data_IF_703024661501
#
_entry.id   IF_703024661501
#
_cell.length_a   1.000
_cell.length_b   1.000
_cell.length_c   1.000
_cell.angle_alpha   90.00
_cell.angle_beta   90.00
_cell.angle_gamma   90.00
#
_symmetry.space_group_name_H-M   'P 1'
#
loop_
_entity.id
_entity.type
_entity.pdbx_description
1 polymer ?
#
# COMPACT_ATOMS: atom_id res chain seq x y z
N UNK A 1 -30.98 -0.79 22.02
CA UNK A 1 -29.86 -1.82 21.41
C UNK A 1 -29.89 -0.67 20.48
N UNK A 2 -30.62 -0.82 19.30
CA UNK A 2 -30.04 -0.23 18.15
C UNK A 2 -29.84 1.51 18.40
N UNK A 3 -30.06 2.09 18.94
CA UNK A 3 -30.06 3.97 19.23
C UNK A 3 -28.37 4.02 19.63
N UNK A 4 -28.38 2.89 20.72
CA UNK A 4 -26.77 3.37 21.28
C UNK A 4 -25.69 2.75 20.16
N UNK A 5 -26.37 1.77 19.30
CA UNK A 5 -25.29 1.51 18.26
C UNK A 5 -24.25 2.72 17.29
N UNK A 6 -26.07 3.08 16.49
CA UNK A 6 -26.30 4.29 15.86
C UNK A 6 -25.42 5.68 16.09
N UNK A 7 -25.82 5.96 17.40
CA UNK A 7 -24.78 7.26 18.66
C UNK A 7 -23.29 6.37 18.22
N UNK A 8 -23.06 5.27 18.23
CA UNK A 8 -21.34 5.10 18.65
C UNK A 8 -20.77 5.05 16.79
N UNK A 9 -21.72 4.82 15.92
CA UNK A 9 -21.13 5.02 14.39
C UNK A 9 -21.45 5.83 14.09
N UNK A 10 -22.26 7.00 14.46
CA UNK A 10 -21.76 8.67 14.68
C UNK A 10 -20.78 9.37 14.56
N UNK A 11 -20.15 8.75 16.20
CA UNK A 11 -19.51 9.56 16.54
C UNK A 11 -17.84 8.60 16.14
N UNK A 12 -18.17 7.73 15.88
CA UNK A 12 -16.85 7.21 15.26
C UNK A 12 -16.90 7.76 13.71
N UNK A 13 -17.61 7.86 12.73
CA UNK A 13 -17.98 8.70 11.45
C UNK A 13 -17.39 10.10 11.62
N UNK A 14 -17.75 10.62 13.24
CA UNK A 14 -17.43 12.26 12.98
C UNK A 14 -15.58 12.21 13.56
N UNK A 15 -15.23 11.30 14.04
CA UNK A 15 -13.76 11.02 14.88
C UNK A 15 -13.04 10.66 13.17
N UNK A 16 -13.36 9.94 12.56
CA UNK A 16 -13.00 9.79 11.09
C UNK A 16 -13.06 10.96 10.23
N UNK A 17 -14.05 11.73 10.30
CA UNK A 17 -14.16 13.13 9.34
C UNK A 17 -13.30 14.25 10.27
N UNK A 18 -12.78 14.04 11.65
CA UNK A 18 -12.00 14.92 12.38
C UNK A 18 -10.38 14.96 11.46
N UNK A 19 -10.08 13.02 11.39
CA UNK A 19 -8.95 12.83 11.29
C UNK A 19 -8.50 12.98 9.64
N UNK A 20 -9.76 13.05 9.06
CA UNK A 20 -9.34 13.62 7.58
C UNK A 20 -9.26 15.16 7.41
N UNK A 21 -10.03 16.06 8.02
CA UNK A 21 -9.81 17.22 7.88
C UNK A 21 -7.88 17.67 8.34
N UNK A 22 -7.94 16.85 9.17
CA UNK A 22 -6.38 16.96 9.71
C UNK A 22 -4.89 16.45 8.63
N UNK A 23 -5.33 15.28 7.74
CA UNK A 23 -4.22 14.58 7.43
C UNK A 23 -4.51 14.92 5.78
N UNK A 24 -5.10 15.45 5.12
CA UNK A 24 -5.83 15.62 3.94
C UNK A 24 -4.82 16.53 3.18
N UNK A 25 -4.39 16.21 1.98
CA UNK A 25 -3.75 17.16 1.05
C UNK A 25 -4.93 18.21 0.32
N UNK A 26 -4.81 19.53 1.04
CA UNK A 26 -5.83 20.22 0.42
C UNK A 26 -5.48 21.01 -0.43
N UNK A 27 -4.12 21.30 -0.90
CA UNK A 27 -3.70 21.27 -2.24
C UNK A 27 -4.11 20.60 -3.40
N UNK A 28 -4.23 19.53 -2.97
CA UNK A 28 -4.57 18.15 -4.04
C UNK A 28 -6.21 18.47 -3.87
N UNK A 29 -6.78 18.12 -2.83
CA UNK A 29 -8.20 18.67 -2.84
C UNK A 29 -9.07 19.74 -3.42
N UNK A 30 -8.63 20.95 -3.52
CA UNK A 30 -8.85 21.97 -4.19
C UNK A 30 -8.35 21.47 -5.33
N UNK A 31 -7.56 21.23 -6.58
CA UNK A 31 -7.54 20.41 -7.70
C UNK A 31 -8.88 19.98 -8.14
N UNK A 32 -8.73 18.86 -7.32
CA UNK A 32 -9.96 18.06 -7.55
C UNK A 32 -11.31 18.58 -7.21
N UNK A 33 -11.54 19.53 -6.71
CA UNK A 33 -13.08 20.20 -6.21
C UNK A 33 -12.84 21.17 -7.72
N UNK A 34 -12.31 22.22 -8.19
CA UNK A 34 -12.31 22.58 -9.19
C UNK A 34 -12.45 21.84 -10.45
N UNK A 35 -12.36 20.34 -10.55
CA UNK A 35 -12.31 19.80 -11.90
C UNK A 35 -14.20 19.19 -11.46
N UNK A 36 -14.15 18.61 -10.11
CA UNK A 36 -15.41 18.17 -10.05
C UNK A 36 -16.70 19.06 -10.26
N UNK A 37 -16.15 20.50 -10.10
CA UNK A 37 -17.36 21.80 -10.10
C UNK A 37 -17.37 22.33 -12.09
N UNK A 38 -16.34 22.36 -12.44
CA UNK A 38 -16.35 21.99 -13.78
C UNK A 38 -16.80 20.99 -14.69
N UNK A 39 -16.90 19.29 -14.57
CA UNK A 39 -17.08 18.65 -14.68
C UNK A 39 -18.68 18.22 -14.56
N UNK A 40 -19.18 18.79 -13.18
CA UNK A 40 -20.32 17.98 -12.95
C UNK A 40 -21.59 19.47 -12.97
N UNK A 41 -21.35 20.59 -13.45
CA UNK A 41 -21.92 21.70 -13.38
C UNK A 41 -22.18 22.33 -11.67
N UNK A 42 -22.21 21.54 -10.72
CA UNK A 42 -22.45 21.48 -9.59
C UNK A 42 -21.40 22.64 -8.97
N UNK A 43 -21.77 23.54 -8.13
CA UNK A 43 -21.32 24.61 -7.37
C UNK A 43 -20.21 24.01 -6.71
N UNK A 44 -19.23 24.71 -5.81
CA UNK A 44 -18.32 24.18 -5.39
C UNK A 44 -18.56 24.11 -3.83
N UNK A 45 -19.38 24.81 -3.33
CA UNK A 45 -19.99 24.75 -1.90
C UNK A 45 -20.64 22.84 -1.77
N UNK A 46 -21.53 23.54 -3.22
CA UNK A 46 -22.34 22.36 -3.08
C UNK A 46 -21.53 20.52 -3.06
N UNK A 47 -20.76 20.90 -3.31
CA UNK A 47 -19.52 19.33 -3.70
C UNK A 47 -18.92 19.02 -2.62
N UNK A 48 -18.73 20.73 -1.81
CA UNK A 48 -17.97 20.45 -0.16
C UNK A 48 -19.04 19.96 0.64
N UNK A 49 -20.13 20.38 0.76
CA UNK A 49 -21.14 19.67 1.81
C UNK A 49 -21.13 18.60 1.31
N UNK A 50 -21.83 17.86 0.18
CA UNK A 50 -22.04 16.73 -0.79
C UNK A 50 -20.66 15.52 -0.09
N UNK A 51 -19.47 15.84 0.27
CA UNK A 51 -18.14 15.35 0.32
C UNK A 51 -18.35 15.07 1.64
N UNK A 52 -18.24 15.96 2.61
CA UNK A 52 -18.89 15.88 4.34
C UNK A 52 -19.76 15.14 4.77
N UNK A 53 -21.11 15.30 3.81
CA UNK A 53 -21.94 14.50 4.09
C UNK A 53 -21.74 12.39 4.02
N UNK A 54 -20.90 13.16 2.87
CA UNK A 54 -20.65 11.31 2.35
C UNK A 54 -19.53 10.54 3.14
N UNK A 55 -18.80 11.67 4.19
CA UNK A 55 -18.21 10.54 4.98
C UNK A 55 -19.29 10.01 5.98
N UNK A 56 -20.73 10.56 6.44
CA UNK A 56 -21.18 9.84 6.98
C UNK A 56 -22.22 9.15 7.00
N UNK A 57 -22.30 9.31 5.62
CA UNK A 57 -23.29 7.95 4.97
C UNK A 57 -22.75 6.69 4.20
N UNK A 58 -21.69 6.95 3.46
CA UNK A 58 -21.03 6.07 2.93
C UNK A 58 -19.50 6.03 3.80
N UNK A 59 -19.39 6.60 4.53
CA UNK A 59 -17.95 5.92 5.39
C UNK A 59 -16.93 6.08 4.22
N UNK A 60 -16.58 6.86 3.52
CA UNK A 60 -15.50 7.30 2.77
C UNK A 60 -14.87 8.52 3.17
N UNK A 61 -14.05 8.88 2.51
CA UNK A 61 -12.84 10.05 2.70
C UNK A 61 -13.10 11.10 2.04
N UNK A 62 -12.44 12.04 2.25
CA UNK A 62 -13.19 13.31 1.23
C UNK A 62 -11.89 13.24 0.23
N UNK A 63 -10.47 12.42 -0.01
CA UNK A 63 -10.22 11.46 -1.21
C UNK A 63 -11.30 10.76 -1.93
N UNK A 64 -11.34 10.01 -1.59
CA UNK A 64 -12.41 8.96 -2.01
C UNK A 64 -13.06 9.50 -2.71
N UNK A 65 -14.22 10.56 -2.23
CA UNK A 65 -15.13 11.22 -3.02
C UNK A 65 -14.46 11.49 -3.83
N UNK A 66 -14.20 12.08 -4.66
CA UNK A 66 -13.31 12.67 -5.83
C UNK A 66 -12.79 11.20 -6.40
N UNK A 67 -12.00 10.79 -5.63
CA UNK A 67 -11.45 9.17 -6.89
C UNK A 67 -12.65 8.59 -7.32
N UNK A 68 -13.61 8.29 -6.57
CA UNK A 68 -14.70 7.49 -7.34
C UNK A 68 -16.04 8.28 -8.00
N UNK A 69 -15.55 9.80 -7.92
CA UNK A 69 -16.32 10.97 -8.78
C UNK A 69 -18.04 10.37 -7.69
N UNK A 70 -18.04 10.70 -6.93
CA UNK A 70 -19.61 10.50 -6.34
C UNK A 70 -20.34 11.87 -6.50
N UNK A 71 -19.76 12.74 -7.02
CA UNK A 71 -20.27 14.12 -7.66
C UNK A 71 -20.87 14.12 -8.62
N UNK A 72 -20.80 12.68 -9.65
CA UNK A 72 -21.78 12.41 -10.52
C UNK A 72 -22.48 11.46 -9.88
N UNK A 73 -22.32 10.43 -9.25
CA UNK A 73 -23.29 9.21 -8.84
C UNK A 73 -24.31 9.25 -8.17
N UNK A 74 -25.20 8.66 -8.70
CA UNK A 74 -26.83 8.31 -7.37
C UNK A 74 -26.53 7.74 -6.02
N UNK A 75 -27.69 7.72 -4.96
CA UNK A 75 -26.94 7.30 -3.66
C UNK A 75 -27.08 5.75 -4.19
N UNK A 76 -27.57 4.99 -4.62
CA UNK A 76 -27.51 3.68 -4.80
C UNK A 76 -26.38 3.30 -5.45
N UNK A 77 -25.82 4.11 -6.43
CA UNK A 77 -24.09 3.70 -7.16
C UNK A 77 -23.45 3.79 -5.92
N UNK A 78 -23.50 5.18 -5.11
CA UNK A 78 -22.58 5.14 -4.10
C UNK A 78 -22.20 4.37 -3.38
N UNK A 79 -23.69 3.77 -2.76
CA UNK A 79 -23.48 2.49 -1.80
C UNK A 79 -22.77 1.32 -1.89
N UNK A 80 -22.79 1.16 -3.45
CA UNK A 80 -21.66 -0.03 -4.32
C UNK A 80 -20.26 0.07 -3.81
N UNK A 81 -19.79 1.63 -3.13
CA UNK A 81 -18.08 1.41 -2.75
C UNK A 81 -18.10 1.08 -1.37
N UNK A 82 -16.82 0.90 -1.50
CA UNK A 82 -15.97 0.46 -0.13
C UNK A 82 -14.97 1.64 -0.01
N UNK A 83 -14.89 2.48 0.76
CA UNK A 83 -14.35 3.70 1.01
C UNK A 83 -13.35 3.37 2.19
N UNK A 84 -12.53 4.78 2.50
CA UNK A 84 -11.70 4.31 3.30
C UNK A 84 -12.06 4.15 4.86
N UNK A 85 -13.21 5.01 5.59
CA UNK A 85 -13.68 4.35 6.39
C UNK A 85 -14.08 3.52 6.71
N UNK A 86 -14.43 2.50 5.29
CA UNK A 86 -15.13 1.15 5.15
C UNK A 86 -14.11 0.05 5.20
N UNK A 87 -13.02 0.39 4.33
CA UNK A 87 -12.11 -0.42 4.58
C UNK A 87 -11.35 -0.33 5.76
N UNK A 88 -11.12 0.90 6.62
CA UNK A 88 -9.80 0.26 7.74
C UNK A 88 -11.11 -0.15 9.00
N UNK A 89 -12.32 -0.21 8.75
CA UNK A 89 -12.88 -0.99 10.10
C UNK A 89 -13.10 -2.49 9.42
N UNK A 90 -13.28 -2.83 8.00
CA UNK A 90 -13.08 -4.19 7.74
C UNK A 90 -11.80 -5.04 7.79
N UNK A 91 -10.43 -4.04 8.01
CA UNK A 91 -9.85 -4.60 7.98
C UNK A 91 -8.80 -4.67 9.63
N UNK A 92 -9.41 -3.99 10.77
CA UNK A 92 -9.70 -3.88 11.92
C UNK A 92 -10.40 -5.41 12.74
N UNK A 93 -11.42 -5.91 11.86
CA UNK A 93 -11.99 -7.18 12.02
C UNK A 93 -11.47 -8.19 11.32
N UNK A 94 -10.62 -7.89 9.96
CA UNK A 94 -10.02 -8.87 9.37
C UNK A 94 -8.92 -9.46 10.05
N UNK A 95 -8.72 -8.61 10.12
CA UNK A 95 -6.40 -8.68 10.36
C UNK A 95 -6.22 -8.37 11.88
N UNK A 96 -6.06 -9.30 12.62
CA UNK A 96 -5.40 -9.78 13.72
C UNK A 96 -4.44 -8.72 14.21
N UNK A 97 -4.83 -7.96 15.45
CA UNK A 97 -3.27 -7.08 15.31
C UNK A 97 -1.69 -7.92 16.05
N UNK A 98 -1.96 -9.24 16.41
CA UNK A 98 -0.76 -10.02 16.93
C UNK A 98 0.20 -10.60 15.55
N UNK A 99 -0.58 -10.53 14.33
CA UNK A 99 0.05 -11.01 13.31
C UNK A 99 0.32 -9.99 12.35
N UNK A 100 -0.25 -8.55 12.81
CA UNK A 100 -0.02 -7.40 11.36
C UNK A 100 1.85 -6.87 11.53
N UNK A 101 2.80 -7.04 12.74
CA UNK A 101 4.00 -7.03 12.72
C UNK A 101 4.91 -7.87 11.96
N UNK A 102 4.39 -9.62 11.66
CA UNK A 102 4.99 -10.54 11.31
C UNK A 102 4.76 -10.36 9.59
N UNK A 103 3.67 -9.35 9.44
CA UNK A 103 3.02 -9.22 7.87
C UNK A 103 3.72 -8.35 7.29
N UNK A 104 4.05 -6.84 8.28
CA UNK A 104 4.50 -5.93 7.50
C UNK A 104 5.94 -5.99 7.48
N UNK A 105 6.34 -6.53 8.29
CA UNK A 105 8.09 -6.38 8.42
C UNK A 105 8.35 -8.00 7.27
N UNK A 106 8.72 -7.29 6.24
CA UNK A 106 9.28 -8.14 5.00
C UNK A 106 10.53 -9.20 5.68
N UNK A 107 11.03 -8.89 6.63
CA UNK A 107 12.72 -9.75 6.81
C UNK A 107 11.54 -10.95 7.66
N UNK A 108 11.28 -10.39 8.68
CA UNK A 108 10.33 -11.76 9.57
C UNK A 108 9.29 -12.39 8.80
N UNK A 109 8.69 -11.35 7.49
CA UNK A 109 7.62 -12.46 6.52
C UNK A 109 8.60 -13.40 5.77
N UNK A 110 9.81 -13.29 5.14
CA UNK A 110 10.17 -13.77 4.46
C UNK A 110 11.13 -15.28 5.53
N UNK A 111 11.71 -14.72 6.63
CA UNK A 111 12.02 -16.25 7.16
C UNK A 111 10.81 -16.81 7.92
N UNK A 112 9.80 -16.01 7.98
CA UNK A 112 8.46 -17.37 7.96
C UNK A 112 8.05 -18.06 6.99
N UNK A 113 8.02 -17.28 5.90
CA UNK A 113 7.56 -18.57 4.76
C UNK A 113 8.59 -18.41 3.95
N UNK A 114 9.81 -18.53 4.27
CA UNK A 114 10.66 -19.01 3.11
C UNK A 114 10.16 -20.07 2.35
N UNK A 115 10.09 -21.30 2.30
CA UNK A 115 9.34 -22.51 1.59
C UNK A 115 8.52 -21.91 0.82
N UNK A 116 7.59 -20.87 0.60
CA UNK A 116 6.80 -20.46 -0.12
C UNK A 116 7.06 -19.63 -1.03
N UNK A 117 8.60 -19.18 -0.71
CA UNK A 117 9.00 -17.96 -1.43
C UNK A 117 10.44 -19.11 -2.47
N UNK A 118 10.32 -18.84 -3.66
CA UNK A 118 10.69 -19.36 -4.40
C UNK A 118 12.19 -18.50 -4.88
N UNK A 119 12.33 -17.08 -4.56
CA UNK A 119 13.69 -16.04 -5.28
C UNK A 119 14.25 -16.32 -3.62
N UNK A 120 15.41 -16.00 -4.09
CA UNK A 120 16.91 -16.02 -2.67
C UNK A 120 16.53 -14.90 -2.50
N UNK A 121 16.59 -14.40 -0.58
CA UNK A 121 16.53 -12.89 0.09
C UNK A 121 16.78 -13.15 0.99
N UNK A 122 17.75 -12.30 1.09
CA UNK A 122 18.87 -11.87 2.48
C UNK A 122 18.61 -10.62 3.21
N UNK A 123 18.49 -10.50 4.47
CA UNK A 123 18.83 -9.47 4.99
C UNK A 123 20.06 -8.91 5.00
N UNK A 124 20.65 -7.75 5.21
CA UNK A 124 21.89 -7.06 5.58
C UNK A 124 22.69 -7.80 6.12
N UNK A 125 22.39 -7.98 7.79
CA UNK A 125 22.49 -8.82 8.71
C UNK A 125 23.02 -10.03 8.10
N UNK A 126 22.43 -11.08 7.38
CA UNK A 126 22.70 -12.41 7.09
C UNK A 126 24.06 -12.30 5.98
N UNK A 127 23.97 -11.49 5.32
CA UNK A 127 25.09 -10.91 4.05
C UNK A 127 26.55 -10.59 4.71
N UNK A 128 26.13 -9.42 5.64
CA UNK A 128 27.29 -9.10 6.44
C UNK A 128 27.81 -10.61 7.29
N UNK A 129 27.43 -11.26 8.11
CA UNK A 129 27.82 -12.21 8.93
C UNK A 129 28.03 -13.37 7.62
N UNK A 130 27.71 -13.44 6.60
CA UNK A 130 28.03 -14.82 5.74
C UNK A 130 28.13 -14.35 4.13
N UNK A 131 29.76 -13.96 4.44
CA UNK A 131 30.52 -13.54 2.83
C UNK A 131 29.93 -14.56 1.60
N UNK A 132 29.60 -15.76 1.86
CA UNK A 132 29.01 -16.65 1.01
C UNK A 132 27.46 -16.29 0.34
N UNK A 133 26.28 -16.12 1.39
CA UNK A 133 25.27 -15.17 0.83
C UNK A 133 25.57 -14.05 -0.11
N UNK A 134 26.50 -13.58 0.43
CA UNK A 134 26.38 -11.67 -0.56
C UNK A 134 27.11 -12.81 -1.97
N UNK A 135 28.04 -12.97 -1.99
CA UNK A 135 28.24 -13.76 -3.01
C UNK A 135 27.59 -14.90 -4.07
N UNK A 136 26.63 -15.61 -3.33
CA UNK A 136 25.58 -16.03 -3.86
C UNK A 136 24.41 -15.29 -4.62
N UNK A 137 24.21 -14.37 -3.94
CA UNK A 137 23.20 -13.12 -4.19
C UNK A 137 23.47 -12.62 -5.52
N UNK A 138 25.26 -12.05 -5.72
CA UNK A 138 25.56 -11.46 -6.66
C UNK A 138 25.71 -11.78 -7.91
N UNK A 139 25.76 -13.64 -7.55
CA UNK A 139 26.04 -14.32 -9.04
C UNK A 139 24.71 -14.64 -9.42
N UNK A 140 23.37 -14.14 -9.05
CA UNK A 140 22.32 -13.97 -9.91
C UNK A 140 21.91 -14.44 -11.25
N UNK A 141 20.96 -14.90 -11.92
CA UNK A 141 20.94 -15.55 -13.02
C UNK A 141 20.26 -14.44 -13.97
N UNK A 142 19.72 -13.40 -13.37
CA UNK A 142 19.03 -12.09 -13.64
C UNK A 142 20.15 -10.97 -14.21
N UNK A 143 21.70 -10.98 -13.30
CA UNK A 143 22.47 -9.87 -13.24
C UNK A 143 21.95 -8.60 -12.50
N UNK A 144 20.78 -9.29 -12.24
CA UNK A 144 20.33 -7.48 -11.19
C UNK A 144 19.86 -8.56 -9.88
N UNK A 145 20.33 -6.84 -8.91
CA UNK A 145 19.33 -7.13 -7.09
C UNK A 145 18.58 -5.81 -7.04
N UNK A 146 17.53 -6.68 -6.38
CA UNK A 146 16.52 -5.50 -5.79
C UNK A 146 17.00 -5.10 -4.44
N UNK A 147 17.19 -3.71 -3.84
CA UNK A 147 17.26 -3.61 -2.63
C UNK A 147 16.23 -2.95 -1.98
N UNK A 148 16.07 -3.04 -0.72
CA UNK A 148 14.75 -2.29 -0.26
C UNK A 148 15.05 -2.03 1.38
N UNK A 149 14.07 -1.42 1.81
CA UNK A 149 13.80 -1.66 3.24
C UNK A 149 12.70 -2.42 3.56
N UNK A 150 12.94 -2.85 4.52
CA UNK A 150 12.00 -4.51 4.96
C UNK A 150 10.54 -3.48 5.66
N UNK A 151 10.56 -2.13 6.04
CA UNK A 151 9.94 -1.30 6.76
C UNK A 151 8.79 -0.91 5.65
N UNK A 152 9.95 -0.29 4.52
CA UNK A 152 9.38 0.35 3.15
C UNK A 152 7.54 0.18 2.66
N UNK A 153 7.03 1.38 2.05
CA UNK A 153 6.02 0.84 1.04
C UNK A 153 6.01 1.83 -0.19
N UNK A 154 4.60 0.96 -0.84
CA UNK A 154 4.74 1.37 -2.25
C UNK A 154 5.86 1.87 -3.04
N UNK A 155 6.54 0.83 -2.97
CA UNK A 155 8.18 0.66 -3.79
C UNK A 155 8.97 2.02 -4.07
N UNK A 156 8.83 3.16 -2.89
CA UNK A 156 9.35 4.32 -2.83
C UNK A 156 10.67 4.14 -2.27
N UNK A 157 11.15 2.79 -1.84
CA UNK A 157 12.73 3.01 -1.63
C UNK A 157 13.48 1.91 -2.40
N UNK A 158 12.51 1.24 -3.33
CA UNK A 158 13.48 0.12 -4.08
C UNK A 158 14.65 0.36 -5.16
N UNK A 159 15.66 -0.22 -4.86
CA UNK A 159 16.48 0.18 -5.88
C UNK A 159 17.19 -1.43 -6.82
N UNK A 160 17.41 -0.95 -8.11
CA UNK A 160 17.51 -2.08 -8.95
C UNK A 160 19.20 -1.55 -8.83
N UNK A 161 20.16 -2.57 -8.59
CA UNK A 161 21.26 -2.45 -9.29
C UNK A 161 21.81 -3.48 -10.06
N UNK A 162 23.28 -3.72 -10.76
CA UNK A 162 23.80 -4.29 -11.45
C UNK A 162 24.50 -5.00 -10.30
N UNK A 163 24.39 -6.63 -10.18
CA UNK A 163 24.93 -7.59 -9.59
C UNK A 163 26.57 -7.54 -10.05
N UNK A 164 27.28 -7.70 -11.21
CA UNK A 164 28.30 -7.14 -11.82
C UNK A 164 28.52 -6.19 -11.47
N UNK A 165 28.60 -5.23 -10.80
CA UNK A 165 28.73 -3.71 -10.57
C UNK A 165 29.49 -3.63 -9.02
N UNK A 166 28.82 -4.80 -8.24
CA UNK A 166 29.37 -4.55 -6.79
C UNK A 166 30.44 -5.53 -6.90
N UNK A 167 30.85 -5.49 -5.41
CA UNK A 167 31.68 -6.47 -4.84
C UNK A 167 31.05 -6.42 -3.20
N UNK A 168 31.40 -7.99 -2.75
CA UNK A 168 30.83 -8.01 -1.46
C UNK A 168 31.30 -6.56 -0.71
N UNK A 169 32.14 -5.95 -0.36
CA UNK A 169 32.56 -5.01 0.07
C UNK A 169 31.46 -3.56 -0.43
N UNK A 170 31.30 -3.91 -1.44
CA UNK A 170 30.75 -2.41 -2.24
C UNK A 170 29.39 -2.70 -1.60
N UNK A 171 28.69 -3.36 -2.24
CA UNK A 171 27.37 -4.00 -1.72
C UNK A 171 26.65 -3.96 0.06
N UNK A 172 27.46 -3.75 0.79
CA UNK A 172 27.35 -4.06 2.16
C UNK A 172 27.46 -2.55 2.80
N UNK A 173 28.54 -1.47 2.18
CA UNK A 173 28.38 -0.07 2.29
C UNK A 173 27.14 0.64 1.91
N UNK A 174 26.86 0.16 0.05
CA UNK A 174 26.05 0.70 -0.55
C UNK A 174 24.34 0.55 0.24
N UNK A 175 24.31 -0.45 0.48
CA UNK A 175 23.22 -1.01 1.75
C UNK A 175 22.65 -0.16 2.42
N UNK A 176 24.07 -0.07 3.70
CA UNK A 176 24.40 0.45 4.83
C UNK A 176 24.15 2.53 4.46
N UNK A 177 24.78 2.94 3.96
CA UNK A 177 24.51 4.31 3.38
C UNK A 177 23.08 4.73 2.90
N UNK A 178 22.36 3.66 1.89
CA UNK A 178 21.26 4.15 1.74
C UNK A 178 20.31 3.39 2.46
N UNK A 179 20.41 2.70 4.15
CA UNK A 179 19.69 2.37 4.82
C UNK A 179 18.42 1.48 3.92
N UNK A 180 19.00 0.42 3.55
CA UNK A 180 18.68 -0.57 2.86
C UNK A 180 19.32 -1.97 3.81
N UNK A 181 17.96 -2.69 4.22
CA UNK A 181 18.02 -4.10 4.99
C UNK A 181 18.02 -4.82 4.04
N UNK A 182 17.58 -5.28 3.17
CA UNK A 182 16.92 -6.57 1.96
C UNK A 182 17.83 -6.08 0.90
N UNK A 183 18.52 -7.29 0.56
CA UNK A 183 18.49 -7.97 -0.80
C UNK A 183 17.83 -9.22 -1.27
N UNK A 184 17.05 -9.13 -2.69
CA UNK A 184 16.09 -9.87 -3.03
C UNK A 184 16.76 -10.01 -4.44
N UNK A 185 16.99 -11.36 -4.69
CA UNK A 185 16.85 -11.60 -6.65
C UNK A 185 15.52 -10.95 -7.16
N UNK A 186 15.99 -10.74 -8.26
CA UNK A 186 15.29 -9.79 -9.62
C UNK A 186 14.54 -10.98 -10.26
N UNK A 187 12.80 -10.50 -10.13
CA UNK A 187 11.98 -11.36 -10.80
C UNK A 187 12.14 -11.11 -11.94
N UNK A 188 11.99 -12.05 -13.01
CA UNK A 188 12.11 -11.91 -14.74
C UNK A 188 10.55 -12.23 -14.91
N UNK A 189 9.80 -11.15 -15.34
CA UNK A 189 8.28 -11.38 -15.73
C UNK A 189 8.68 -12.28 -17.15
N UNK A 190 7.23 -12.82 -17.36
CA UNK A 190 7.19 -13.66 -18.53
C UNK A 190 7.13 -12.60 -19.67
N UNK A 191 6.88 -12.84 -20.95
CA UNK A 191 7.14 -11.81 -21.79
C UNK A 191 5.67 -10.73 -22.00
N UNK A 192 4.70 -11.68 -21.82
CA UNK A 192 3.09 -10.99 -22.08
C UNK A 192 2.89 -10.26 -20.85
N UNK A 193 3.73 -10.27 -19.58
CA UNK A 193 3.33 -9.51 -18.95
C UNK A 193 4.21 -8.21 -18.26
N UNK A 194 4.98 -8.38 -19.17
CA UNK A 194 5.78 -7.24 -19.74
C UNK A 194 5.38 -6.13 -20.40
N UNK A 195 4.72 -6.96 -21.02
CA UNK A 195 3.60 -5.73 -22.41
C UNK A 195 2.44 -5.18 -21.63
N UNK A 196 2.12 -5.47 -20.83
CA UNK A 196 1.15 -5.09 -19.94
C UNK A 196 1.33 -3.41 -19.24
N UNK A 197 2.80 -3.96 -18.64
CA UNK A 197 3.61 -2.34 -17.68
C UNK A 197 4.65 -3.38 -17.61
N UNK A 198 5.94 -2.92 -18.29
CA UNK A 198 7.13 -3.38 -18.55
C UNK A 198 7.85 -2.32 -17.16
N UNK A 199 7.64 -1.44 -16.62
CA UNK A 199 8.04 -0.48 -15.90
C UNK A 199 7.87 -1.06 -14.18
N UNK A 200 7.42 -2.02 -13.90
CA UNK A 200 6.80 -2.60 -12.47
C UNK A 200 6.96 -3.73 -12.28
N UNK A 201 6.51 -4.28 -11.50
CA UNK A 201 6.01 -6.23 -11.50
C UNK A 201 4.68 -6.33 -11.43
N UNK A 202 4.01 -6.89 -12.10
CA UNK A 202 2.79 -7.22 -12.61
C UNK A 202 2.73 -8.17 -11.58
N UNK A 203 1.34 -7.67 -10.35
CA UNK A 203 0.77 -8.73 -9.65
C UNK A 203 -0.55 -8.77 -9.50
N UNK A 204 -0.89 -9.88 -9.18
CA UNK A 204 -2.15 -10.35 -9.32
C UNK A 204 -2.49 -9.98 -7.14
N UNK A 205 -3.51 -9.29 -6.78
CA UNK A 205 -3.95 -9.20 -5.79
C UNK A 205 -5.15 -10.57 -5.46
N UNK A 206 -4.79 -11.20 -4.54
CA UNK A 206 -6.10 -12.21 -3.63
C UNK A 206 -6.20 -11.90 -2.62
N UNK A 207 -7.97 -11.26 -2.59
CA UNK A 207 -8.46 -10.91 -1.50
C UNK A 207 -9.35 -12.47 -0.66
N UNK A 208 -8.60 -13.12 0.56
CA UNK A 208 -8.93 -13.73 1.47
C UNK A 208 -9.76 -13.21 2.44
N UNK A 209 -10.79 -13.67 2.56
CA UNK A 209 -12.00 -13.78 4.14
C UNK A 209 -11.85 -15.01 4.31
N UNK A 210 -11.37 -15.22 5.98
CA UNK A 210 -11.62 -16.62 7.01
C UNK A 210 -13.27 -16.16 7.27
N UNK A 211 -14.54 -17.18 6.71
CA UNK A 211 -15.61 -17.17 7.38
C UNK A 211 -15.63 -18.25 8.18
N UNK A 212 -15.06 -18.61 8.81
CA UNK A 212 -15.11 -19.40 10.74
C UNK A 212 -15.36 -18.61 11.87
N UNK A 213 -15.62 -19.23 12.60
CA UNK A 213 -16.34 -18.85 14.40
C UNK A 213 -14.76 -18.91 14.92
#
# INVERSE_FOLDING_TARGET
MKIKESTMVFVRRFLFMLYYFKESDWKQLRKFLNYASVSSGRSKPFIILDSMLSVFRYNVSFKDYFCFRFFELSNQERDQWAGTGHMYEFQLKMNPKKSRGLLENKSLFIKKFNNLIKRDCYTLDEISSDRLLAEKALRSDSGLLVLKNSMGQAGAEVRIIKAKEFTYDRLIEYMTSMKLDLVEEYVIQHSSLMELSPSGLNTVRIITQISGK
#
